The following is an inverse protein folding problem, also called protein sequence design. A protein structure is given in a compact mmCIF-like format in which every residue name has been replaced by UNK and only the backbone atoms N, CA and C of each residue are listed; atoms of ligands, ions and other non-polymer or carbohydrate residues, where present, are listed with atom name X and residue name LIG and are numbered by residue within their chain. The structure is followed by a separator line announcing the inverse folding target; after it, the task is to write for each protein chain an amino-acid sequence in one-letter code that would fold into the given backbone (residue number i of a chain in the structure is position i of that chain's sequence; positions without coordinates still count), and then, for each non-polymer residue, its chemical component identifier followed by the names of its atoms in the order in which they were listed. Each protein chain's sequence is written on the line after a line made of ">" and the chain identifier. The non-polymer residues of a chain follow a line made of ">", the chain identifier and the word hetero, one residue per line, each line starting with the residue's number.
data_IF_379738741879
#
_entry.id   IF_379738741879
#
_cell.length_a   1.000
_cell.length_b   1.000
_cell.length_c   1.000
_cell.angle_alpha   90.00
_cell.angle_beta   90.00
_cell.angle_gamma   90.00
#
_symmetry.space_group_name_H-M   'P 1'
#
loop_
_entity.id
_entity.type
_entity.pdbx_description
1 polymer ?
#
# COMPACT_ATOMS: atom_id res chain seq x y z
N UNK A 1 -20.25 18.07 19.13
CA UNK A 1 -19.34 17.36 17.81
C UNK A 1 -17.92 17.26 18.40
N UNK A 2 -17.28 16.57 19.05
CA UNK A 2 -16.03 16.53 19.19
C UNK A 2 -15.23 16.16 17.71
N UNK A 3 -14.67 17.24 17.60
CA UNK A 3 -13.91 17.37 16.33
C UNK A 3 -12.78 15.86 16.21
N UNK A 4 -13.38 14.99 16.32
CA UNK A 4 -11.95 13.91 15.80
C UNK A 4 -11.25 14.13 14.94
N UNK A 5 -9.75 14.48 15.11
CA UNK A 5 -8.58 14.63 14.58
C UNK A 5 -7.76 13.54 14.53
N UNK A 6 -7.21 12.90 13.13
CA UNK A 6 -6.28 11.67 12.79
C UNK A 6 -5.05 12.12 12.76
N UNK A 7 -4.26 11.46 12.91
CA UNK A 7 -3.09 11.36 12.24
C UNK A 7 -2.72 10.99 11.05
N UNK A 8 -2.10 11.27 10.45
CA UNK A 8 -1.41 11.15 9.03
C UNK A 8 -0.56 9.91 9.34
N UNK A 9 -0.19 8.67 8.88
CA UNK A 9 0.31 7.68 8.70
C UNK A 9 1.79 7.81 8.23
N UNK A 10 2.05 8.77 7.44
CA UNK A 10 3.02 9.45 6.21
C UNK A 10 3.87 10.54 7.22
N UNK A 11 3.24 11.31 7.49
CA UNK A 11 3.59 12.55 7.98
C UNK A 11 3.80 13.36 9.27
N UNK A 12 2.89 11.96 10.24
CA UNK A 12 2.55 12.59 11.51
C UNK A 12 1.87 13.46 11.70
N UNK A 13 1.13 14.33 11.08
CA UNK A 13 0.59 15.92 10.97
C UNK A 13 -0.64 15.24 11.64
N UNK A 14 -1.33 16.16 12.26
CA UNK A 14 -3.11 15.97 13.23
C UNK A 14 -3.74 17.01 11.72
N UNK A 15 -4.89 16.28 11.29
CA UNK A 15 -5.95 16.41 10.07
C UNK A 15 -7.17 16.30 10.57
N UNK A 16 -7.86 17.35 10.16
CA UNK A 16 -9.28 16.58 10.52
C UNK A 16 -9.82 15.19 9.57
N UNK A 17 -10.76 14.64 10.18
CA UNK A 17 -10.97 13.07 9.59
C UNK A 17 -11.83 13.06 7.99
N UNK A 18 -12.22 14.11 8.13
CA UNK A 18 -12.54 14.48 6.11
C UNK A 18 -11.61 14.76 5.26
N UNK A 19 -10.60 15.17 5.76
CA UNK A 19 -9.13 15.88 4.56
C UNK A 19 -8.71 14.07 5.03
N UNK A 20 -8.22 13.65 5.39
CA UNK A 20 -7.97 12.49 4.97
C UNK A 20 -8.41 11.12 4.44
N UNK A 21 -7.43 10.62 3.74
CA UNK A 21 -7.81 9.67 3.03
C UNK A 21 -7.66 8.43 3.46
N UNK A 22 -8.20 7.33 3.32
CA UNK A 22 -8.54 5.95 4.33
C UNK A 22 -8.16 4.85 3.27
N UNK A 23 -6.91 4.44 3.96
CA UNK A 23 -6.46 3.18 3.08
C UNK A 23 -6.17 1.73 4.27
N UNK A 24 -7.05 1.21 4.07
CA UNK A 24 -6.60 -0.50 5.11
C UNK A 24 -4.84 -0.54 4.49
N UNK A 25 -4.34 -1.33 5.84
CA UNK A 25 -3.66 -2.22 4.95
C UNK A 25 -3.50 -3.71 5.83
N UNK A 26 -3.08 -4.38 4.89
CA UNK A 26 -3.27 -6.36 5.99
C UNK A 26 -4.14 -6.62 5.53
N UNK A 27 -4.03 -8.17 5.73
CA UNK A 27 -5.75 -9.08 5.93
C UNK A 27 -6.32 -9.52 6.58
N UNK A 28 -7.97 -9.70 6.58
CA UNK A 28 -8.75 -10.29 7.33
C UNK A 28 -8.15 -9.97 8.78
N UNK A 29 -8.52 -10.76 10.02
CA UNK A 29 -8.21 -9.75 11.98
C UNK A 29 -6.68 -9.11 11.58
N UNK A 30 -5.76 -9.22 10.71
CA UNK A 30 -4.77 -8.07 11.03
C UNK A 30 -5.18 -6.82 9.83
N UNK A 31 -6.17 -6.42 9.71
CA UNK A 31 -6.17 -5.51 8.65
C UNK A 31 -6.14 -4.02 10.10
N UNK A 32 -5.45 -3.39 9.70
CA UNK A 32 -5.06 -1.80 9.86
C UNK A 32 -5.21 -0.50 9.54
N UNK A 33 -6.24 0.12 9.82
CA UNK A 33 -6.76 1.58 9.40
C UNK A 33 -6.12 2.49 9.86
N UNK A 34 -5.36 2.90 8.13
CA UNK A 34 -4.49 4.01 7.98
C UNK A 34 -5.49 5.13 7.52
N UNK A 35 -4.66 6.57 7.67
CA UNK A 35 -5.20 7.50 7.07
C UNK A 35 -4.12 8.48 6.65
N UNK A 36 -4.26 8.88 5.60
CA UNK A 36 -3.15 9.60 5.18
C UNK A 36 -3.27 11.24 4.57
N UNK A 37 -2.83 11.90 4.61
CA UNK A 37 -2.91 13.46 4.17
C UNK A 37 -2.78 13.24 2.68
N UNK A 38 -3.32 14.33 1.57
CA UNK A 38 -3.60 14.37 0.27
C UNK A 38 -2.18 13.96 -0.46
N UNK A 39 -1.26 14.56 0.08
CA UNK A 39 0.31 14.50 -0.09
C UNK A 39 1.16 13.13 -0.12
N UNK A 40 1.07 13.00 1.05
CA UNK A 40 1.37 11.34 1.32
C UNK A 40 0.39 10.35 0.79
N UNK A 41 -0.82 10.85 0.64
CA UNK A 41 -1.42 9.68 -0.47
C UNK A 41 -1.15 9.40 -1.73
N UNK A 42 -0.46 10.42 -2.28
CA UNK A 42 -0.57 10.63 -3.84
C UNK A 42 1.13 9.75 -3.75
N UNK A 43 2.29 10.12 -2.96
CA UNK A 43 3.49 9.70 -2.74
C UNK A 43 3.40 7.88 -2.04
N UNK A 44 2.51 7.54 -1.87
CA UNK A 44 1.89 6.26 -1.55
C UNK A 44 1.19 5.72 -2.49
N UNK A 45 0.36 6.37 -3.40
CA UNK A 45 0.32 5.72 -4.94
C UNK A 45 0.84 5.30 -5.81
N UNK A 46 2.16 6.74 -5.75
CA UNK A 46 3.33 6.48 -6.70
C UNK A 46 4.17 5.21 -6.43
N UNK A 47 4.70 5.30 -5.14
CA UNK A 47 5.29 3.86 -4.36
C UNK A 47 4.51 2.55 -4.95
N UNK A 48 3.43 2.26 -4.80
CA UNK A 48 2.45 0.96 -5.34
C UNK A 48 2.71 0.86 -7.16
N UNK A 49 2.98 1.96 -7.72
CA UNK A 49 2.60 1.74 -8.87
C UNK A 49 4.10 1.50 -9.40
N UNK A 50 5.03 2.15 -9.05
CA UNK A 50 6.68 1.38 -9.59
C UNK A 50 6.47 -0.16 -8.80
N UNK A 51 6.14 -0.02 -7.60
CA UNK A 51 6.37 -1.81 -6.83
C UNK A 51 5.77 -2.67 -8.05
N UNK A 52 4.58 -2.55 -8.60
CA UNK A 52 3.52 -2.79 -9.24
C UNK A 52 4.55 -2.97 -10.59
N UNK A 53 4.99 -2.26 -11.25
CA UNK A 53 5.85 -2.19 -12.39
C UNK A 53 6.89 -2.70 -12.74
N UNK A 54 7.87 -2.74 -11.44
CA UNK A 54 8.83 -3.44 -11.06
C UNK A 54 8.43 -5.13 -11.27
N UNK A 55 7.19 -5.57 -10.48
CA UNK A 55 6.64 -6.84 -10.52
C UNK A 55 6.40 -7.68 -11.94
N UNK A 56 5.77 -6.51 -12.91
CA UNK A 56 5.74 -6.83 -13.92
C UNK A 56 6.32 -7.08 -15.42
N UNK A 57 7.38 -6.41 -14.75
CA UNK A 57 8.07 -6.56 -15.53
C UNK A 57 9.10 -7.80 -15.15
N UNK A 58 9.47 -7.92 -14.04
CA UNK A 58 9.86 -9.24 -13.72
C UNK A 58 9.46 -10.37 -14.17
N UNK A 59 7.93 -10.60 -14.41
CA UNK A 59 6.92 -11.77 -14.87
C UNK A 59 6.87 -11.41 -16.22
N UNK A 60 7.48 -10.18 -16.56
CA UNK A 60 7.45 -10.46 -18.64
C UNK A 60 8.56 -11.22 -18.82
N UNK A 61 10.06 -11.09 -18.12
CA UNK A 61 11.06 -12.13 -17.56
C UNK A 61 11.31 -13.52 -18.47
N UNK A 62 11.10 -14.55 -19.10
CA UNK A 62 11.44 -15.88 -19.32
C UNK A 62 11.52 -16.51 -18.08
N UNK A 63 10.96 -17.42 -17.66
CA UNK A 63 11.00 -17.66 -17.14
C UNK A 63 12.38 -19.00 -17.13
N UNK A 64 13.66 -18.89 -15.77
CA UNK A 64 15.01 -19.72 -16.23
C UNK A 64 14.25 -20.70 -16.44
N UNK A 65 15.48 -22.03 -17.45
CA UNK A 65 15.08 -23.01 -17.97
C UNK A 65 15.25 -24.19 -16.46
N UNK A 66 14.55 -24.35 -15.89
CA UNK A 66 15.02 -25.40 -14.67
C UNK A 66 13.83 -24.88 -13.40
N UNK A 67 13.56 -23.91 -13.12
CA UNK A 67 13.24 -23.67 -12.11
C UNK A 67 11.51 -24.29 -11.94
N UNK A 68 11.17 -24.79 -12.74
CA UNK A 68 10.06 -25.76 -12.61
C UNK A 68 9.93 -26.94 -11.87
N UNK A 69 11.36 -27.31 -11.26
CA UNK A 69 11.42 -29.19 -10.86
C UNK A 69 10.79 -29.04 -9.74
N UNK A 70 9.86 -28.44 -9.09
CA UNK A 70 9.29 -29.41 -7.06
C UNK A 70 7.79 -28.05 -7.45
N UNK A 71 6.67 -28.67 -8.23
CA UNK A 71 5.59 -28.77 -7.48
C UNK A 71 5.30 -29.85 -7.15
N UNK A 72 5.34 -30.25 -6.20
CA UNK A 72 4.96 -31.30 -5.39
C UNK A 72 3.61 -30.73 -5.41
N UNK A 73 2.51 -31.57 -5.50
CA UNK A 73 1.05 -31.73 -5.46
C UNK A 73 0.47 -31.77 -3.22
#
# INVERSE_FOLDING_TARGET
>A
METETHNCYGCGGSFARQELQYRPSGKGAYRKERYFCPACNEKEKQKNILANSISTFRKSLPSQPGYMSHKRW
#
